data_IF_472913722377
#
_entry.id   IF_472913722377
#
_cell.length_a   1.000
_cell.length_b   1.000
_cell.length_c   1.000
_cell.angle_alpha   90.00
_cell.angle_beta   90.00
_cell.angle_gamma   90.00
#
_symmetry.space_group_name_H-M   'P 1'
#
loop_
_entity.id
_entity.type
_entity.pdbx_description
1 polymer ?
#
# COMPACT_ATOMS: atom_id res chain seq x y z
N UNK A 1 -14.68 14.46 -1.45
CA UNK A 1 -14.23 15.29 -0.43
C UNK A 1 -15.76 15.27 0.07
N UNK A 2 -16.09 14.63 1.31
CA UNK A 2 -17.34 14.90 2.07
C UNK A 2 -17.16 15.78 2.86
N UNK A 3 -18.51 16.19 2.42
CA UNK A 3 -19.17 17.50 2.88
C UNK A 3 -18.48 17.79 4.33
N UNK A 4 -18.44 16.96 5.09
CA UNK A 4 -18.02 17.01 6.43
C UNK A 4 -16.43 17.15 7.03
N UNK A 5 -15.62 17.88 5.86
CA UNK A 5 -14.11 18.18 5.91
C UNK A 5 -13.82 19.29 5.07
N UNK A 6 -15.27 19.73 4.72
CA UNK A 6 -15.02 21.44 4.06
C UNK A 6 -15.84 22.24 5.16
N UNK A 7 -17.02 21.76 6.17
CA UNK A 7 -17.17 22.67 7.29
C UNK A 7 -16.53 23.52 8.02
N UNK A 8 -15.20 22.45 8.51
CA UNK A 8 -14.37 23.16 9.95
C UNK A 8 -13.18 23.85 9.04
N UNK A 9 -13.11 23.73 7.71
CA UNK A 9 -12.32 24.74 6.92
C UNK A 9 -13.01 26.02 6.86
N UNK A 10 -13.92 25.90 6.71
CA UNK A 10 -14.94 27.32 6.25
C UNK A 10 -15.29 28.00 7.90
N UNK A 11 -15.69 27.41 8.47
CA UNK A 11 -16.11 27.83 9.90
C UNK A 11 -14.03 28.31 10.67
N UNK A 12 -13.36 27.81 10.12
CA UNK A 12 -12.06 28.11 10.68
C UNK A 12 -11.64 29.37 9.92
N UNK A 13 -11.67 29.27 8.65
CA UNK A 13 -11.26 30.37 7.93
C UNK A 13 -11.71 31.31 7.64
N UNK A 14 -13.24 31.53 7.47
CA UNK A 14 -13.92 32.74 7.22
C UNK A 14 -14.78 32.81 8.35
N UNK A 15 -15.75 32.40 9.24
CA UNK A 15 -16.45 32.94 10.42
C UNK A 15 -15.53 33.26 11.18
N UNK A 16 -13.81 32.30 11.62
CA UNK A 16 -13.31 32.99 12.71
C UNK A 16 -12.80 34.61 12.80
N UNK A 17 -11.85 34.49 11.16
CA UNK A 17 -11.73 35.84 10.70
C UNK A 17 -12.70 36.81 10.68
N UNK A 18 -13.65 36.47 10.70
CA UNK A 18 -14.68 37.84 10.56
C UNK A 18 -15.09 38.25 11.97
N UNK A 19 -16.08 36.72 12.46
CA UNK A 19 -16.08 36.94 14.25
C UNK A 19 -14.70 38.06 14.85
N UNK A 20 -13.70 38.00 14.26
CA UNK A 20 -12.04 38.64 15.41
C UNK A 20 -12.56 39.94 14.40
N UNK A 21 -12.60 40.15 13.49
CA UNK A 21 -12.47 41.48 12.87
C UNK A 21 -13.61 42.30 13.54
N UNK A 22 -14.94 41.70 13.57
CA UNK A 22 -16.01 42.23 13.97
C UNK A 22 -15.67 42.22 15.90
N UNK A 23 -15.52 41.63 16.53
CA UNK A 23 -14.32 42.43 17.80
C UNK A 23 -14.02 43.16 18.17
N UNK A 24 -12.92 42.94 17.38
CA UNK A 24 -11.67 44.26 16.93
C UNK A 24 -12.65 45.40 16.53
N UNK A 25 -13.04 46.07 15.87
CA UNK A 25 -14.09 46.75 15.44
C UNK A 25 -14.66 47.21 16.54
N UNK A 26 -15.54 46.90 17.09
CA UNK A 26 -16.19 47.07 18.77
C UNK A 26 -15.11 47.19 19.77
N UNK A 27 -13.89 47.03 19.48
CA UNK A 27 -12.75 47.42 20.46
C UNK A 27 -12.41 48.59 20.14
N UNK A 28 -12.39 48.93 19.55
CA UNK A 28 -11.59 50.36 17.91
C UNK A 28 -12.52 51.42 18.92
N UNK A 29 -13.93 51.38 18.75
CA UNK A 29 -15.28 52.28 19.03
C UNK A 29 -14.95 52.13 20.52
N UNK A 30 -14.78 51.62 21.50
CA UNK A 30 -15.17 51.58 22.74
C UNK A 30 -14.09 52.32 23.63
N UNK A 31 -12.51 51.84 22.96
CA UNK A 31 -11.43 52.43 23.68
C UNK A 31 -10.58 53.32 23.21
N UNK A 32 -10.60 54.47 22.19
CA UNK A 32 -10.20 56.32 22.21
C UNK A 32 -9.10 55.75 21.19
N UNK A 33 -8.35 57.14 21.36
CA UNK A 33 -7.93 56.75 19.99
C UNK A 33 -6.01 56.56 20.23
N UNK A 34 -5.59 56.30 21.64
CA UNK A 34 -4.27 56.30 21.47
C UNK A 34 -3.94 54.70 21.43
N UNK A 35 -4.97 53.70 21.90
CA UNK A 35 -4.84 52.45 21.74
C UNK A 35 -5.45 51.89 20.50
N UNK A 36 -5.30 53.46 19.37
CA UNK A 36 -6.16 52.30 18.17
C UNK A 36 -5.19 51.97 17.01
N UNK A 37 -3.80 52.57 17.37
CA UNK A 37 -2.83 52.11 16.12
C UNK A 37 -2.67 51.14 16.72
N UNK A 38 -1.87 50.09 17.92
CA UNK A 38 -1.26 49.26 18.32
C UNK A 38 -2.49 48.35 18.14
N UNK A 39 -3.69 48.11 18.60
CA UNK A 39 -4.74 47.49 18.57
C UNK A 39 -4.53 47.14 16.77
N UNK A 40 -4.56 48.00 16.09
CA UNK A 40 -4.97 47.99 14.66
C UNK A 40 -3.58 46.86 13.56
N UNK A 41 -2.22 47.21 14.28
CA UNK A 41 -1.29 47.09 14.16
C UNK A 41 -1.47 45.43 14.22
N UNK A 42 -2.00 45.04 15.26
CA UNK A 42 -1.88 43.30 15.98
C UNK A 42 -3.16 42.53 15.02
N UNK A 43 -4.47 43.41 14.68
CA UNK A 43 -5.31 43.14 13.73
C UNK A 43 -5.00 42.82 12.38
N UNK A 44 -3.83 43.83 12.33
CA UNK A 44 -4.05 43.12 10.50
C UNK A 44 -2.53 41.99 10.45
N UNK A 45 -1.88 42.14 11.70
CA UNK A 45 -1.07 40.86 11.71
C UNK A 45 -1.51 39.52 11.75
N UNK A 46 -2.91 39.43 12.83
CA UNK A 46 -3.67 38.12 13.05
C UNK A 46 -4.55 37.91 11.37
N UNK A 47 -5.05 38.87 10.60
CA UNK A 47 -5.69 38.62 9.59
C UNK A 47 -4.57 37.80 8.92
N UNK A 48 -3.55 38.54 8.60
CA UNK A 48 -2.76 38.14 7.42
C UNK A 48 -1.93 37.00 7.76
N UNK A 49 -1.79 36.36 9.14
CA UNK A 49 -1.19 34.83 9.86
C UNK A 49 -2.64 34.30 9.46
N UNK A 50 -3.58 34.16 9.58
CA UNK A 50 -4.99 33.50 9.49
C UNK A 50 -4.92 33.19 7.77
N UNK A 51 -4.79 34.40 7.61
CA UNK A 51 -4.75 33.82 5.90
C UNK A 51 -3.69 33.27 5.33
N UNK A 52 -2.36 33.26 5.27
CA UNK A 52 -1.24 32.65 5.17
C UNK A 52 -1.93 31.38 5.87
N UNK A 53 -2.11 30.66 6.91
CA UNK A 53 -2.48 29.33 7.43
C UNK A 53 -3.56 29.09 6.69
N UNK A 54 -4.43 29.36 6.32
CA UNK A 54 -5.82 28.85 5.73
C UNK A 54 -5.47 28.71 4.01
N UNK A 55 -4.29 29.70 3.60
CA UNK A 55 -4.15 29.19 1.67
C UNK A 55 -3.00 28.09 2.15
N UNK A 56 -2.31 28.12 3.09
CA UNK A 56 -1.82 26.91 3.53
C UNK A 56 -2.35 25.87 3.49
N UNK A 57 -3.32 25.41 4.24
CA UNK A 57 -3.96 24.15 4.62
C UNK A 57 -4.74 23.70 3.11
N UNK A 58 -5.33 24.67 2.93
CA UNK A 58 -6.15 24.37 1.45
C UNK A 58 -5.08 24.21 0.46
N UNK A 59 -4.28 24.88 0.05
CA UNK A 59 -2.92 24.26 -0.78
C UNK A 59 -2.99 22.65 -0.47
N UNK A 60 -2.08 22.27 0.67
CA UNK A 60 -1.67 21.07 1.01
C UNK A 60 -3.14 19.93 0.98
N UNK A 61 -4.80 20.09 1.00
CA UNK A 61 -5.52 19.16 1.27
C UNK A 61 -6.05 19.32 -0.58
N UNK A 62 -5.97 20.14 -1.44
CA UNK A 62 -5.79 20.51 -2.77
C UNK A 62 -4.73 19.80 -3.51
N UNK A 63 -3.60 19.57 -3.01
CA UNK A 63 -2.32 18.78 -3.33
C UNK A 63 -2.36 17.43 -3.16
N UNK A 64 -3.17 17.22 -2.11
CA UNK A 64 -3.15 15.60 -1.45
C UNK A 64 -4.45 14.72 -2.37
N UNK A 65 -5.75 15.81 -2.42
CA UNK A 65 -6.60 15.32 -3.20
C UNK A 65 -6.26 15.50 -5.18
N UNK A 66 -5.57 15.79 -6.03
CA UNK A 66 -4.89 15.74 -6.98
C UNK A 66 -4.27 14.88 -7.12
N UNK A 67 -3.26 14.43 -6.05
CA UNK A 67 -2.24 13.12 -6.33
C UNK A 67 -3.33 12.21 -6.31
N UNK A 68 -4.30 11.83 -5.32
CA UNK A 68 -4.97 10.97 -5.16
C UNK A 68 -5.97 10.43 -6.23
N UNK A 69 -6.56 11.43 -7.11
CA UNK A 69 -6.63 11.42 -8.20
C UNK A 69 -5.93 10.98 -9.44
N UNK A 70 -4.32 11.31 -9.38
CA UNK A 70 -3.35 11.19 -10.28
C UNK A 70 -3.42 9.55 -10.02
N UNK A 71 -3.14 9.55 -8.98
CA UNK A 71 -2.98 8.16 -8.69
C UNK A 71 -4.23 6.71 -9.08
N UNK A 72 -5.10 6.92 -8.51
CA UNK A 72 -6.42 6.47 -9.38
C UNK A 72 -6.38 6.37 -11.05
N UNK A 73 -6.06 7.59 -11.57
CA UNK A 73 -6.59 7.28 -12.98
C UNK A 73 -4.93 6.48 -13.58
N UNK A 74 -4.09 7.04 -12.96
CA UNK A 74 -2.89 5.98 -13.77
C UNK A 74 -3.07 4.41 -13.18
N UNK A 75 -3.83 3.98 -12.16
CA UNK A 75 -4.30 3.06 -11.34
C UNK A 75 -5.07 2.03 -13.02
N UNK A 76 -6.17 2.81 -12.79
CA UNK A 76 -7.32 2.50 -13.81
C UNK A 76 -6.97 1.88 -15.05
N UNK A 77 -5.71 3.52 -15.58
CA UNK A 77 -4.83 2.75 -16.99
C UNK A 77 -4.34 1.60 -17.09
N UNK A 78 -3.04 1.46 -15.94
CA UNK A 78 -3.01 0.61 -15.38
C UNK A 78 -3.69 -0.99 -15.66
N UNK A 79 -4.51 -0.72 -15.02
CA UNK A 79 -5.28 -2.47 -14.45
C UNK A 79 -6.04 -2.53 -16.34
N UNK A 80 -6.71 -1.48 -17.37
CA UNK A 80 -7.23 -1.75 -18.45
C UNK A 80 -5.82 -2.39 -19.30
N UNK A 81 -4.26 -1.73 -18.77
CA UNK A 81 -3.30 -2.72 -19.71
C UNK A 81 -3.16 -3.73 -19.27
N UNK A 82 -3.00 -4.45 -18.11
CA UNK A 82 -2.64 -5.19 -17.74
C UNK A 82 -3.69 -6.35 -18.20
N UNK A 83 -5.30 -6.13 -17.53
CA UNK A 83 -6.21 -6.95 -17.83
C UNK A 83 -6.17 -6.96 -19.88
N UNK A 84 -5.72 -6.14 -20.68
CA UNK A 84 -5.43 -5.86 -22.16
C UNK A 84 -5.05 -7.07 -22.57
N UNK A 85 -3.56 -7.05 -22.20
CA UNK A 85 -2.67 -8.07 -22.99
C UNK A 85 -2.86 -9.83 -22.51
N UNK A 86 -2.99 -10.14 -21.54
CA UNK A 86 -3.67 -11.44 -21.46
C UNK A 86 -5.01 -11.92 -22.27
N UNK A 87 -5.81 -10.45 -22.41
CA UNK A 87 -6.90 -11.04 -23.28
C UNK A 87 -6.51 -10.94 -24.50
N UNK A 88 -5.91 -10.25 -25.33
CA UNK A 88 -5.21 -10.34 -26.12
C UNK A 88 -4.69 -11.38 -26.91
N UNK A 89 -3.50 -12.19 -25.83
CA UNK A 89 -3.08 -13.22 -25.92
C UNK A 89 -4.35 -14.49 -26.08
N UNK A 90 -4.62 -14.57 -25.13
CA UNK A 90 -5.79 -15.68 -25.72
C UNK A 90 -6.99 -15.49 -26.70
N UNK A 91 -6.93 -14.18 -27.05
CA UNK A 91 -7.56 -14.29 -28.42
C UNK A 91 -7.29 -14.64 -29.76
N UNK A 92 -5.65 -13.87 -29.67
CA UNK A 92 -4.70 -14.57 -30.54
C UNK A 92 -5.06 -15.90 -30.86
N UNK A 93 -4.55 -16.96 -29.94
CA UNK A 93 -4.56 -18.67 -30.08
C UNK A 93 -5.41 -19.28 -30.35
N UNK A 94 -6.65 -18.32 -29.70
CA UNK A 94 -8.18 -18.85 -29.95
C UNK A 94 -8.27 -18.70 -31.64
N UNK A 95 -8.07 -17.60 -32.08
CA UNK A 95 -8.02 -17.69 -33.53
C UNK A 95 -7.34 -18.07 -34.08
N UNK A 96 -6.10 -18.35 -33.92
CA UNK A 96 -5.28 -19.60 -34.74
C UNK A 96 -5.27 -20.71 -34.37
N UNK A 97 -6.38 -21.17 -33.69
CA UNK A 97 -6.52 -23.10 -33.70
C UNK A 97 -8.08 -22.79 -34.56
N UNK A 98 -8.61 -21.87 -34.42
CA UNK A 98 -10.14 -21.92 -35.17
C UNK A 98 -9.80 -21.75 -36.32
N UNK A 99 -8.78 -21.03 -37.13
CA UNK A 99 -8.18 -20.91 -37.97
C UNK A 99 -7.49 -22.10 -38.73
N UNK A 100 -7.32 -23.11 -37.97
CA UNK A 100 -6.77 -24.25 -38.24
C UNK A 100 -5.09 -24.29 -38.43
N UNK A 101 -4.60 -23.21 -38.09
CA UNK A 101 -3.30 -22.87 -38.56
C UNK A 101 -2.22 -23.37 -37.71
N UNK A 102 -2.27 -24.37 -36.78
CA UNK A 102 -1.65 -25.35 -35.98
C UNK A 102 -2.02 -26.59 -36.54
N UNK A 103 -1.92 -27.11 -37.54
CA UNK A 103 -2.04 -28.67 -38.10
C UNK A 103 -1.55 -29.81 -37.04
N UNK A 104 -0.42 -29.31 -36.03
CA UNK A 104 0.53 -30.21 -35.02
C UNK A 104 0.02 -30.32 -34.38
N UNK A 105 -0.49 -31.59 -33.84
CA UNK A 105 -0.90 -31.83 -32.24
C UNK A 105 -0.50 -30.77 -31.15
N UNK A 106 0.68 -31.08 -31.07
CA UNK A 106 2.24 -30.32 -30.01
C UNK A 106 1.58 -28.78 -29.81
N UNK A 107 1.88 -28.63 -30.69
CA UNK A 107 1.30 -26.62 -31.06
C UNK A 107 0.30 -26.18 -30.40
N UNK A 108 -1.11 -27.46 -31.33
CA UNK A 108 -2.22 -26.84 -30.08
C UNK A 108 -2.05 -26.95 -28.87
N UNK A 109 -1.44 -28.04 -28.07
CA UNK A 109 -1.50 -28.14 -26.81
C UNK A 109 -0.37 -26.95 -26.49
N UNK A 110 0.44 -26.45 -26.78
CA UNK A 110 1.01 -25.66 -26.01
C UNK A 110 0.31 -23.94 -26.22
N UNK A 111 -0.14 -23.75 -27.48
CA UNK A 111 -1.36 -22.51 -27.30
C UNK A 111 -2.57 -23.16 -26.22
N UNK A 112 -2.92 -24.56 -25.98
CA UNK A 112 -4.54 -24.62 -24.91
C UNK A 112 -3.60 -24.05 -23.62
N UNK A 113 -2.18 -24.56 -23.77
CA UNK A 113 -1.23 -24.24 -22.31
C UNK A 113 -1.01 -22.93 -22.12
N UNK A 114 -0.79 -22.26 -23.00
CA UNK A 114 -0.79 -20.61 -23.06
C UNK A 114 -2.21 -20.03 -22.34
N UNK A 115 -3.09 -20.28 -23.24
CA UNK A 115 -4.34 -19.65 -23.12
C UNK A 115 -4.87 -20.05 -21.32
N UNK A 116 -4.37 -21.35 -21.05
CA UNK A 116 -4.89 -21.45 -19.56
C UNK A 116 -3.99 -20.78 -18.19
N UNK A 117 -2.95 -20.64 -19.00
CA UNK A 117 -1.93 -19.56 -18.38
C UNK A 117 -2.46 -18.47 -18.11
N UNK A 118 -2.62 -17.77 -19.17
CA UNK A 118 -3.49 -16.31 -19.13
C UNK A 118 -4.85 -16.09 -18.75
N UNK A 119 -5.23 -17.25 -18.85
CA UNK A 119 -6.62 -17.27 -17.96
C UNK A 119 -6.27 -17.27 -16.54
N UNK A 120 -5.71 -17.94 -16.10
CA UNK A 120 -5.19 -18.37 -14.45
C UNK A 120 -4.35 -16.77 -14.36
N UNK A 121 -3.67 -16.44 -15.09
CA UNK A 121 -3.17 -14.82 -14.80
C UNK A 121 -4.54 -13.56 -15.06
N UNK A 122 -4.94 -13.54 -15.71
CA UNK A 122 -6.46 -12.92 -15.80
C UNK A 122 -7.46 -13.00 -14.57
N UNK A 123 -7.81 -14.40 -14.06
CA UNK A 123 -8.43 -14.55 -12.83
C UNK A 123 -7.81 -14.11 -11.28
N UNK A 124 -6.62 -14.20 -11.43
CA UNK A 124 -5.81 -14.00 -10.44
C UNK A 124 -5.56 -12.04 -10.10
N UNK A 125 -5.55 -11.24 -11.23
CA UNK A 125 -6.10 -10.12 -11.10
C UNK A 125 -7.10 -9.51 -10.57
N UNK A 126 -7.86 -10.24 -11.23
CA UNK A 126 -9.36 -9.77 -10.81
C UNK A 126 -9.80 -10.00 -9.58
N UNK A 127 -9.60 -11.31 -9.07
CA UNK A 127 -9.47 -11.33 -7.52
C UNK A 127 -8.82 -10.67 -6.50
N UNK A 128 -7.70 -10.08 -6.78
CA UNK A 128 -6.57 -8.88 -6.01
C UNK A 128 -7.40 -7.93 -6.08
N UNK A 129 -8.38 -7.43 -7.11
CA UNK A 129 -9.15 -6.27 -7.53
C UNK A 129 -10.25 -6.08 -6.60
N UNK A 130 -10.92 -7.35 -6.62
CA UNK A 130 -11.82 -7.67 -5.76
C UNK A 130 -11.62 -7.48 -4.18
N UNK A 131 -10.71 -8.36 -3.93
CA UNK A 131 -10.09 -8.30 -2.65
C UNK A 131 -10.17 -6.69 -1.87
N UNK A 132 -9.30 -6.02 -3.15
CA UNK A 132 -8.65 -4.34 -2.65
C UNK A 132 -10.36 -3.83 -2.41
N UNK A 133 -11.21 -4.14 -3.48
CA UNK A 133 -11.98 -3.43 -3.71
C UNK A 133 -13.09 -3.64 -1.84
N UNK A 134 -13.25 -4.84 -1.96
CA UNK A 134 -13.55 -5.40 -0.35
C UNK A 134 -13.02 -5.11 0.91
N UNK A 135 -11.81 -4.83 0.86
CA UNK A 135 -10.97 -3.89 1.67
C UNK A 135 -11.13 -2.67 2.08
N UNK A 136 -11.43 -1.71 0.85
CA UNK A 136 -11.35 -0.19 0.79
C UNK A 136 -12.97 0.19 1.37
N UNK A 137 -14.13 -1.02 0.94
CA UNK A 137 -15.16 -0.62 1.60
C UNK A 137 -15.83 -0.50 3.03
N UNK A 138 -14.35 -1.11 3.82
CA UNK A 138 -14.62 -2.10 5.16
C UNK A 138 -15.67 -2.78 5.52
N UNK A 139 -15.25 -3.89 4.58
CA UNK A 139 -16.85 -5.15 4.11
C UNK A 139 -15.52 -6.33 4.73
N UNK A 140 -14.26 -6.49 5.07
CA UNK A 140 -13.28 -7.50 5.23
C UNK A 140 -13.26 -7.38 6.44
N UNK A 141 -13.85 -8.49 7.11
CA UNK A 141 -13.67 -9.11 8.61
C UNK A 141 -12.72 -9.95 8.37
N UNK A 142 -11.99 -10.23 9.66
CA UNK A 142 -11.21 -10.95 10.21
C UNK A 142 -11.37 -11.89 11.13
N UNK A 143 -11.13 -13.37 10.65
CA UNK A 143 -11.59 -14.22 11.99
C UNK A 143 -9.97 -14.32 13.08
N UNK A 144 -10.46 -13.30 14.30
CA UNK A 144 -9.43 -12.93 14.69
C UNK A 144 -8.93 -14.41 15.97
N UNK A 145 -7.90 -15.32 15.86
CA UNK A 145 -7.66 -16.77 16.41
C UNK A 145 -6.58 -16.12 17.29
N UNK A 146 -6.07 -17.07 18.38
CA UNK A 146 -4.83 -17.55 18.47
C UNK A 146 -4.00 -17.84 17.53
N UNK A 147 -2.78 -17.70 16.88
CA UNK A 147 -2.32 -18.10 15.58
C UNK A 147 -0.57 -17.95 15.66
N UNK A 148 0.01 -19.15 15.41
CA UNK A 148 1.17 -19.13 15.78
C UNK A 148 1.82 -18.83 14.90
N UNK A 149 3.33 -17.88 14.95
CA UNK A 149 3.66 -17.18 13.41
C UNK A 149 4.27 -18.06 12.77
N UNK A 150 4.40 -19.23 13.42
CA UNK A 150 4.77 -20.50 12.34
C UNK A 150 4.39 -20.94 11.15
N UNK A 151 3.00 -21.28 11.49
CA UNK A 151 1.94 -21.58 10.64
C UNK A 151 1.53 -20.47 9.88
N UNK A 152 2.05 -19.42 10.13
CA UNK A 152 1.40 -18.02 8.78
C UNK A 152 2.92 -18.20 7.87
N UNK A 153 4.05 -18.92 8.15
CA UNK A 153 5.22 -18.84 7.45
C UNK A 153 5.30 -19.93 6.74
N UNK A 154 4.45 -21.26 7.12
CA UNK A 154 4.50 -22.60 6.45
C UNK A 154 3.28 -22.18 5.40
N UNK A 155 2.28 -21.66 5.90
CA UNK A 155 1.50 -21.34 4.58
C UNK A 155 1.76 -20.11 3.61
N UNK A 156 2.55 -19.12 3.49
CA UNK A 156 2.97 -18.41 2.89
C UNK A 156 4.01 -19.03 1.88
N UNK A 157 4.92 -20.02 2.67
CA UNK A 157 5.81 -20.96 1.92
C UNK A 157 5.29 -21.75 0.68
N UNK A 158 4.30 -22.44 1.05
CA UNK A 158 3.73 -23.39 0.88
C UNK A 158 2.65 -22.68 -0.71
N UNK A 159 2.69 -21.28 -0.53
CA UNK A 159 1.94 -20.90 -1.43
C UNK A 159 2.58 -20.03 -2.34
N UNK A 160 3.62 -19.82 -1.85
CA UNK A 160 4.91 -19.33 -2.69
C UNK A 160 5.94 -20.34 -3.49
N UNK A 161 5.65 -21.80 -3.15
CA UNK A 161 6.63 -22.53 -3.67
C UNK A 161 6.40 -22.81 -5.49
N UNK A 162 5.00 -22.00 -6.17
CA UNK A 162 5.13 -22.57 -7.65
C UNK A 162 6.29 -21.22 -8.16
N UNK A 163 6.66 -20.17 -7.83
CA UNK A 163 7.81 -19.05 -7.61
C UNK A 163 8.80 -19.78 -7.82
N UNK A 164 9.19 -20.67 -6.77
CA UNK A 164 10.73 -20.99 -6.49
C UNK A 164 10.95 -22.14 -7.47
N UNK A 165 9.80 -23.19 -7.74
CA UNK A 165 9.99 -24.18 -8.52
C UNK A 165 10.57 -23.68 -10.34
N UNK A 166 9.78 -22.68 -10.40
CA UNK A 166 10.02 -21.29 -12.04
C UNK A 166 11.06 -20.95 -12.17
N UNK A 167 12.22 -20.34 -11.24
CA UNK A 167 13.12 -19.46 -10.96
C UNK A 167 14.23 -20.19 -9.34
N UNK A 168 15.62 -20.25 -9.71
CA UNK A 168 16.49 -20.42 -8.53
C UNK A 168 16.29 -19.59 -7.63
N UNK A 169 15.98 -19.63 -6.24
CA UNK A 169 15.59 -18.73 -5.29
C UNK A 169 16.06 -19.07 -3.80
N UNK A 170 17.33 -18.34 -3.15
CA UNK A 170 17.38 -18.94 -1.87
C UNK A 170 16.54 -18.18 -0.89
N UNK A 171 15.57 -19.09 0.08
CA UNK A 171 15.07 -18.92 1.08
C UNK A 171 15.42 -19.04 2.45
N UNK A 172 16.18 -18.19 3.03
CA UNK A 172 16.35 -18.60 4.30
C UNK A 172 15.21 -18.31 5.68
N UNK A 173 15.59 -19.12 6.66
CA UNK A 173 14.08 -18.95 7.26
C UNK A 173 14.56 -18.97 9.14
N UNK A 174 14.88 -17.66 9.40
CA UNK A 174 15.17 -17.84 11.09
C UNK A 174 14.35 -17.33 12.04
N UNK A 175 13.14 -18.20 12.24
CA UNK A 175 12.34 -18.12 13.48
C UNK A 175 13.02 -18.42 14.99
N UNK A 176 12.97 -17.19 15.62
CA UNK A 176 13.34 -17.73 17.50
C UNK A 176 12.24 -18.72 17.72
N UNK A 177 12.69 -19.54 18.68
CA UNK A 177 11.57 -20.59 19.08
C UNK A 177 11.10 -20.40 20.48
N UNK A 178 9.91 -20.72 20.68
CA UNK A 178 9.09 -20.53 21.67
C UNK A 178 8.25 -18.81 21.62
N UNK A 179 7.88 -18.47 20.13
CA UNK A 179 7.15 -17.19 19.78
C UNK A 179 6.25 -17.78 20.53
N UNK A 180 5.75 -16.27 21.55
CA UNK A 180 3.93 -16.10 21.58
C UNK A 180 3.49 -16.05 20.13
N UNK A 181 1.59 -16.71 20.62
CA UNK A 181 0.93 -16.27 19.24
C UNK A 181 0.52 -14.85 19.07
N UNK A 182 -0.06 -15.07 18.27
CA UNK A 182 -0.50 -13.34 17.87
C UNK A 182 -2.21 -13.58 17.38
N UNK A 183 -3.13 -12.44 17.88
CA UNK A 183 -4.60 -12.71 18.02
C UNK A 183 -4.51 -11.98 16.33
N UNK A 184 -5.13 -13.17 15.50
CA UNK A 184 -5.09 -12.69 14.14
C UNK A 184 -5.74 -13.92 13.11
N UNK A 185 -5.94 -13.57 11.87
CA UNK A 185 -6.73 -14.53 10.75
C UNK A 185 -4.89 -15.01 10.15
N UNK A 186 -5.35 -16.13 10.26
CA UNK A 186 -3.75 -17.17 9.73
C UNK A 186 -4.03 -16.69 8.26
N UNK A 187 -5.16 -17.09 7.48
CA UNK A 187 -5.07 -16.91 6.24
C UNK A 187 -4.58 -15.51 5.55
N UNK A 188 -5.25 -14.73 6.08
CA UNK A 188 -4.73 -13.11 5.64
C UNK A 188 -3.44 -12.85 6.05
N UNK A 189 -3.07 -12.81 7.48
CA UNK A 189 -1.56 -12.87 7.69
C UNK A 189 -0.91 -13.63 6.51
N UNK A 190 -0.97 -14.73 6.19
CA UNK A 190 -0.35 -15.78 5.16
C UNK A 190 -0.26 -15.10 3.75
N UNK A 191 -1.63 -14.05 3.34
CA UNK A 191 -1.60 -13.61 2.34
C UNK A 191 -0.64 -12.08 2.17
N UNK A 192 -0.47 -11.66 3.52
CA UNK A 192 0.54 -10.55 3.98
C UNK A 192 1.83 -10.82 3.73
N UNK A 193 2.41 -12.11 4.02
CA UNK A 193 3.64 -11.86 3.80
C UNK A 193 3.92 -12.95 2.99
N UNK A 194 2.48 -13.35 1.95
CA UNK A 194 2.61 -13.98 0.76
C UNK A 194 3.01 -12.89 -0.39
N UNK A 195 2.73 -11.78 -0.15
CA UNK A 195 2.49 -10.87 -1.23
C UNK A 195 4.04 -9.66 -1.08
N UNK A 196 4.48 -9.79 0.18
CA UNK A 196 5.96 -9.26 0.62
C UNK A 196 7.52 -10.57 0.08
N UNK A 197 6.94 -11.72 -0.03
CA UNK A 197 7.84 -12.88 -0.67
C UNK A 197 7.75 -12.35 -2.53
N UNK A 198 6.33 -12.35 -2.62
CA UNK A 198 6.49 -12.31 -4.27
C UNK A 198 7.11 -10.37 -4.61
N UNK A 199 6.97 -9.48 -3.67
CA UNK A 199 7.52 -8.16 -3.96
C UNK A 199 9.18 -8.75 -3.96
N UNK A 200 9.34 -9.04 -2.75
CA UNK A 200 11.40 -9.61 -2.81
C UNK A 200 11.52 -10.29 -3.90
N UNK A 201 10.81 -11.19 -5.08
CA UNK A 201 11.06 -12.13 -5.74
C UNK A 201 10.97 -11.65 -7.45
N UNK A 202 10.25 -10.91 -6.98
CA UNK A 202 10.04 -9.53 -8.29
C UNK A 202 11.35 -8.88 -7.86
N UNK A 203 11.64 -7.97 -7.00
CA UNK A 203 12.50 -6.87 -7.08
C UNK A 203 13.99 -7.17 -7.24
N UNK A 204 14.20 -8.25 -6.64
CA UNK A 204 15.17 -9.21 -6.65
C UNK A 204 15.89 -9.21 -7.93
N UNK A 205 17.59 -9.14 -8.06
CA UNK A 205 18.08 -9.46 -9.50
C UNK A 205 18.20 -10.90 -10.11
N UNK A 206 19.09 -11.83 -10.70
CA UNK A 206 19.35 -12.81 -10.80
C UNK A 206 19.71 -13.67 -9.70
N UNK A 207 20.60 -13.24 -8.74
CA UNK A 207 20.99 -13.60 -7.87
C UNK A 207 20.06 -14.03 -6.59
N UNK A 208 18.86 -14.39 -6.33
CA UNK A 208 17.82 -13.78 -5.56
C UNK A 208 17.96 -14.88 -4.27
N UNK A 209 18.21 -13.66 -2.76
CA UNK A 209 17.89 -14.70 -1.96
C UNK A 209 17.27 -13.62 -0.64
N UNK A 210 16.15 -14.45 -0.17
CA UNK A 210 15.00 -13.86 0.52
C UNK A 210 15.37 -14.37 1.76
N UNK A 211 15.50 -13.71 3.15
CA UNK A 211 15.41 -14.14 4.67
C UNK A 211 14.09 -13.58 4.94
N UNK A 212 13.51 -14.92 5.63
CA UNK A 212 12.24 -14.73 6.68
C UNK A 212 12.56 -14.62 7.97
N UNK A 213 12.54 -13.28 8.59
CA UNK A 213 12.92 -13.89 10.30
C UNK A 213 11.52 -13.75 10.99
N UNK A 214 11.61 -14.02 12.35
CA UNK A 214 10.36 -13.67 13.37
C UNK A 214 11.19 -13.69 14.67
N UNK A 215 11.11 -12.55 15.42
CA UNK A 215 11.10 -12.50 16.18
C UNK A 215 10.39 -11.73 17.70
N UNK A 216 10.26 -11.86 18.89
CA UNK A 216 9.81 -10.72 20.06
C UNK A 216 10.69 -10.11 20.36
N UNK A 217 10.07 -8.07 20.30
CA UNK A 217 10.67 -7.70 21.08
C UNK A 217 9.58 -6.95 21.50
N UNK A 218 9.70 -6.73 23.08
CA UNK A 218 8.71 -5.73 23.97
C UNK A 218 7.29 -5.75 23.88
N UNK A 219 7.04 -7.25 24.09
CA UNK A 219 5.50 -7.72 23.37
C UNK A 219 5.10 -7.52 22.35
N UNK A 220 6.01 -7.15 21.43
CA UNK A 220 5.44 -7.12 19.98
C UNK A 220 6.14 -7.46 19.28
N UNK A 221 4.98 -8.95 17.93
CA UNK A 221 6.12 -9.50 17.32
C UNK A 221 6.27 -9.25 16.03
N UNK A 222 7.42 -9.36 15.69
CA UNK A 222 7.87 -8.83 14.94
C UNK A 222 8.51 -9.77 13.69
N UNK A 223 7.98 -9.51 12.35
CA UNK A 223 7.90 -10.54 11.33
C UNK A 223 8.65 -10.30 10.00
N UNK A 224 9.94 -10.49 9.78
CA UNK A 224 10.43 -9.88 8.50
C UNK A 224 10.72 -10.42 7.01
N UNK A 225 10.64 -9.82 6.21
CA UNK A 225 11.09 -10.24 4.67
C UNK A 225 12.15 -9.60 4.32
N UNK A 226 13.46 -10.17 4.03
CA UNK A 226 14.90 -8.93 3.48
C UNK A 226 15.29 -9.62 1.99
N UNK A 227 14.74 -8.82 1.28
CA UNK A 227 15.51 -9.24 -0.19
C UNK A 227 17.18 -8.44 -0.40
N UNK A 228 17.66 -8.98 -1.36
CA UNK A 228 19.16 -8.59 -2.07
C UNK A 228 18.92 -7.36 -3.17
N UNK A 229 17.69 -6.80 -3.21
CA UNK A 229 17.31 -6.28 -4.32
C UNK A 229 18.17 -4.74 -4.25
N UNK A 230 17.53 -3.60 -5.48
CA UNK A 230 18.03 -3.05 -5.58
C UNK A 230 17.77 -1.37 -4.33
N UNK A 231 16.71 -2.16 -3.37
CA UNK A 231 16.48 -1.22 -2.61
C UNK A 231 15.68 -0.02 -2.67
N UNK A 232 15.35 0.81 -1.76
CA UNK A 232 14.40 1.75 -2.07
C UNK A 232 14.67 2.87 -1.68
N UNK A 233 14.39 4.10 -2.33
CA UNK A 233 14.76 5.21 -2.18
C UNK A 233 14.43 6.10 -0.72
N UNK A 234 15.05 6.83 0.15
CA UNK A 234 14.38 7.43 1.07
C UNK A 234 12.87 8.00 0.98
N UNK A 235 12.90 8.73 -0.19
CA UNK A 235 11.46 9.62 -0.51
C UNK A 235 10.64 8.53 -0.65
N UNK A 236 10.66 7.56 -1.67
CA UNK A 236 9.64 6.62 -1.86
C UNK A 236 9.21 5.55 -0.70
N UNK A 237 10.06 5.26 0.26
CA UNK A 237 10.10 4.85 1.74
C UNK A 237 8.48 5.33 2.18
N UNK A 238 8.01 6.08 2.40
CA UNK A 238 7.27 6.78 2.95
C UNK A 238 5.90 7.10 2.25
N UNK A 239 5.97 6.29 1.22
CA UNK A 239 4.99 5.97 -0.16
C UNK A 239 4.13 4.80 -0.52
N UNK A 240 5.43 3.51 -0.27
CA UNK A 240 5.17 2.76 -0.88
C UNK A 240 4.26 1.72 -0.49
N UNK A 241 3.19 1.63 0.61
CA UNK A 241 2.15 1.73 1.37
C UNK A 241 0.91 2.21 0.99
N UNK A 242 1.61 3.49 -0.18
CA UNK A 242 0.01 4.07 -0.01
C UNK A 242 -0.70 3.23 -1.93
N UNK A 243 -1.81 3.46 -1.42
CA UNK A 243 -2.58 2.71 -3.06
C UNK A 243 -1.96 3.32 -4.07
N UNK A 244 -1.68 2.30 -5.43
CA UNK A 244 -1.33 2.45 -6.37
C UNK A 244 -0.27 3.27 -6.38
N UNK A 245 0.58 3.89 -5.64
CA UNK A 245 2.20 3.98 -5.42
C UNK A 245 3.05 2.81 -6.50
N UNK A 246 3.81 3.79 -6.88
CA UNK A 246 5.17 2.81 -7.52
C UNK A 246 6.15 3.53 -7.34
N UNK A 247 7.16 3.21 -6.99
CA UNK A 247 8.34 4.51 -7.08
C UNK A 247 9.02 4.09 -8.88
N UNK A 248 8.85 5.72 -9.43
CA UNK A 248 9.68 6.06 -10.37
C UNK A 248 10.74 5.58 -10.54
N UNK A 249 11.03 4.52 -10.48
CA UNK A 249 12.93 4.08 -11.35
C UNK A 249 12.82 3.95 -12.75
N UNK A 250 13.33 4.16 -13.62
CA UNK A 250 13.76 3.93 -15.12
C UNK A 250 13.88 2.44 -14.89
N UNK A 251 14.73 1.90 -14.36
CA UNK A 251 15.09 0.74 -14.00
C UNK A 251 14.35 -0.10 -14.31
N UNK A 252 13.10 0.17 -13.34
CA UNK A 252 12.14 -0.81 -12.68
C UNK A 252 10.58 -0.11 -13.48
N UNK A 253 10.70 0.27 -14.79
CA UNK A 253 9.71 0.52 -15.52
C UNK A 253 8.98 -0.31 -15.70
N UNK A 254 9.75 -1.95 -16.41
CA UNK A 254 9.35 -3.00 -16.72
C UNK A 254 8.82 -4.18 -15.92
N UNK A 255 9.05 -3.69 -14.69
CA UNK A 255 8.47 -4.43 -13.40
C UNK A 255 7.08 -4.70 -13.62
N UNK A 256 6.25 -5.60 -13.72
CA UNK A 256 4.70 -5.48 -13.82
C UNK A 256 3.95 -5.45 -12.77
N UNK A 257 3.48 -5.05 -12.10
CA UNK A 257 2.28 -4.62 -10.85
C UNK A 257 1.53 -3.67 -10.88
N UNK A 258 0.42 -4.18 -9.72
CA UNK A 258 -0.70 -2.88 -9.91
C UNK A 258 -0.69 -1.97 -9.06
N UNK A 259 0.23 -1.93 -8.12
CA UNK A 259 0.89 -1.49 -7.04
C UNK A 259 -0.57 -1.51 -5.81
N UNK A 260 -0.76 -2.28 -5.33
CA UNK A 260 -1.69 -2.93 -4.44
C UNK A 260 -1.23 -3.36 -3.34
N UNK A 261 -0.25 -4.26 -3.56
CA UNK A 261 -0.06 -5.55 -2.85
C UNK A 261 0.94 -4.93 -1.58
N UNK A 262 1.73 -4.24 -1.32
CA UNK A 262 1.97 -3.38 -0.46
C UNK A 262 1.18 -2.37 0.72
N UNK A 263 -0.04 -1.66 -0.34
CA UNK A 263 -1.03 -1.33 0.33
C UNK A 263 -2.13 -2.88 0.73
N UNK A 264 -2.78 -3.43 0.49
CA UNK A 264 -2.96 -4.80 1.22
C UNK A 264 -2.47 -5.43 2.25
N UNK A 265 -0.77 -5.16 2.15
CA UNK A 265 0.03 -5.86 3.31
C UNK A 265 -0.38 -4.62 4.48
N UNK A 266 0.06 -3.34 4.00
CA UNK A 266 -0.37 -2.89 5.17
C UNK A 266 -2.33 -2.63 5.85
N UNK A 267 -3.06 -3.28 4.96
CA UNK A 267 -4.75 -2.95 5.52
C UNK A 267 -4.66 -4.37 6.47
N UNK A 268 -3.97 -5.36 5.76
CA UNK A 268 -4.48 -6.63 6.98
C UNK A 268 -3.70 -6.15 7.72
N UNK A 269 -2.39 -6.00 7.72
CA UNK A 269 -1.75 -6.12 9.18
C UNK A 269 -2.16 -4.89 10.68
N UNK A 270 -2.73 -3.37 9.74
CA UNK A 270 -3.75 -2.45 10.37
C UNK A 270 -4.64 -3.32 10.99
N UNK A 271 -5.44 -4.17 10.38
CA UNK A 271 -6.88 -4.77 10.95
C UNK A 271 -6.54 -5.64 11.49
N UNK A 272 -5.22 -5.99 11.90
CA UNK A 272 -4.75 -6.86 13.02
C UNK A 272 -4.41 -6.38 14.27
N UNK A 273 -4.39 -5.03 14.37
CA UNK A 273 -4.28 -4.07 15.36
C UNK A 273 -2.35 -4.07 15.68
N UNK A 274 -1.75 -4.29 14.46
CA UNK A 274 -0.14 -4.37 13.94
C UNK A 274 0.39 -3.10 12.90
N UNK A 275 1.31 -2.87 12.42
CA UNK A 275 1.93 -1.80 11.81
C UNK A 275 3.09 -2.67 10.68
N UNK A 276 3.31 -1.93 9.36
CA UNK A 276 3.98 -2.49 8.51
C UNK A 276 5.13 -0.96 8.29
N UNK A 277 6.29 -1.77 8.09
CA UNK A 277 7.71 -0.16 7.95
C UNK A 277 8.32 -1.40 6.69
N UNK A 278 9.14 -0.30 6.44
CA UNK A 278 10.37 -0.85 6.11
C UNK A 278 11.66 -0.13 5.96
N UNK A 279 12.59 -1.31 6.09
CA UNK A 279 13.92 -0.45 6.19
C UNK A 279 14.88 -0.75 5.02
N UNK A 280 15.70 0.57 4.10
CA UNK A 280 16.22 -0.10 2.68
C UNK A 280 17.25 0.87 2.51
N UNK A 281 17.95 0.73 1.79
CA UNK A 281 18.96 1.33 1.39
C UNK A 281 19.34 1.15 -0.32
N UNK A 282 19.56 2.18 -1.08
CA UNK A 282 19.86 1.64 -2.04
C UNK A 282 20.91 1.17 -2.52
N UNK A 283 20.91 0.15 -2.91
CA UNK A 283 21.90 -1.13 -3.74
C UNK A 283 22.11 -1.91 -2.48
N UNK A 284 21.36 -2.05 -1.06
CA UNK A 284 21.32 -2.94 -0.10
C UNK A 284 20.39 -3.72 0.16
N UNK A 285 19.53 -4.06 -0.79
CA UNK A 285 17.76 -4.10 -0.91
C UNK A 285 16.83 -3.64 0.27
N UNK A 286 16.35 -4.63 0.31
CA UNK A 286 14.90 -4.37 1.20
C UNK A 286 14.16 -5.44 2.47
N UNK A 287 14.51 -4.54 3.65
CA UNK A 287 13.34 -5.31 5.04
C UNK A 287 12.04 -4.71 5.12
N UNK A 288 11.31 -5.40 4.99
CA UNK A 288 9.97 -5.73 5.10
C UNK A 288 9.44 -5.96 6.22
N UNK A 289 8.71 -5.24 7.64
CA UNK A 289 9.00 -5.47 8.95
C UNK A 289 7.37 -5.65 9.19
N UNK A 290 6.60 -6.80 9.34
CA UNK A 290 5.12 -6.66 9.76
C UNK A 290 5.51 -6.70 11.26
N UNK A 291 4.97 -5.83 12.07
CA UNK A 291 4.87 -6.01 13.33
C UNK A 291 3.34 -6.26 13.97
N UNK A 292 3.00 -7.30 15.14
CA UNK A 292 1.79 -7.79 15.39
C UNK A 292 1.58 -7.50 17.14
N UNK A 293 1.04 -7.30 18.01
CA UNK A 293 0.84 -7.43 19.09
C UNK A 293 1.27 -9.03 19.59
N UNK A 294 1.59 -9.21 20.38
CA UNK A 294 2.16 -10.38 21.02
C UNK A 294 0.80 -10.84 22.09
N UNK A 295 0.06 -12.07 21.70
CA UNK A 295 -0.93 -12.50 22.34
C UNK A 295 -0.21 -12.46 23.78
N UNK A 296 -1.35 -12.01 25.20
CA UNK A 296 -0.80 -12.33 26.17
C UNK A 296 -0.93 -13.95 26.46
N UNK A 297 0.25 -14.71 26.75
CA UNK A 297 0.32 -15.86 26.89
C UNK A 297 -1.34 -16.29 27.94
N UNK A 298 -2.19 -17.26 27.94
CA UNK A 298 -3.42 -17.50 28.76
C UNK A 298 -2.56 -17.88 29.63
N UNK A 299 -2.95 -17.94 31.07
CA UNK A 299 -2.75 -18.69 32.58
C UNK A 299 -2.48 -20.01 31.96
#
# INVERSE_FOLDING_TARGET
>A
MKLGQVYPLIIGFVIVPAALLLTVGILILVFGSEAREYVFGVLVLALVSTTIIGITATLVVLYREARVSRLQTDFVNKVSHDLRTPLTSIRMFVETLQMGRLPEPERQREALSVIALETARLSALINRLLDWARMESGKRSYALEPVRVEAVVDAALVAFEPQRLSEPIEVSRDIQPGLPPVLGDREALAEALLDLLQNAHKYTGPEKAIAIAARVQDGTLLLSVTDNGPGIRLADQKHIFEKFYRAQDPLQRHIEGSGLGLAMVKHIVEGHGGWVTVASEVGQGATFIIALPAAEAAP
#
